data_IF_378240200296
#
_entry.id   IF_378240200296
#
_cell.length_a   1.000
_cell.length_b   1.000
_cell.length_c   1.000
_cell.angle_alpha   90.00
_cell.angle_beta   90.00
_cell.angle_gamma   90.00
#
_symmetry.space_group_name_H-M   'P 1'
#
loop_
_entity.id
_entity.type
_entity.pdbx_description
1 polymer ?
#
# COMPACT_ATOMS: atom_id res chain seq x y z
N UNK A 1 39.86 -22.40 -26.85
CA UNK A 1 38.91 -22.41 -27.01
C UNK A 1 38.78 -21.61 -24.95
N UNK A 2 38.70 -20.21 -25.04
CA UNK A 2 38.45 -19.86 -23.28
C UNK A 2 36.94 -20.20 -23.05
N UNK A 3 36.71 -20.60 -21.89
CA UNK A 3 35.72 -21.31 -21.06
C UNK A 3 35.60 -19.84 -20.48
N UNK A 4 34.21 -19.15 -21.28
CA UNK A 4 33.60 -17.82 -20.29
C UNK A 4 33.41 -18.31 -18.92
N UNK A 5 34.17 -17.54 -17.75
CA UNK A 5 33.62 -17.41 -16.35
C UNK A 5 32.41 -17.43 -16.12
N UNK A 6 32.36 -18.60 -15.09
CA UNK A 6 30.92 -18.71 -14.83
C UNK A 6 30.13 -17.63 -14.48
N UNK A 7 31.03 -16.35 -13.69
CA UNK A 7 30.65 -15.34 -13.40
C UNK A 7 30.16 -14.05 -14.35
N UNK A 8 30.56 -14.51 -15.32
CA UNK A 8 30.05 -13.62 -16.52
C UNK A 8 28.73 -13.70 -17.08
N UNK A 9 28.03 -12.32 -16.57
CA UNK A 9 26.94 -12.27 -17.01
C UNK A 9 26.42 -11.05 -17.92
N UNK A 10 25.90 -11.87 -18.90
CA UNK A 10 24.90 -11.30 -19.64
C UNK A 10 24.00 -10.09 -19.47
N UNK A 11 23.90 -8.99 -20.23
CA UNK A 11 23.57 -7.84 -19.73
C UNK A 11 21.68 -8.02 -20.45
N UNK A 12 21.34 -9.33 -21.12
CA UNK A 12 20.22 -10.14 -21.76
C UNK A 12 19.64 -10.75 -21.19
N UNK A 13 20.22 -10.97 -19.28
CA UNK A 13 19.89 -12.00 -18.74
C UNK A 13 19.97 -11.59 -16.91
N UNK A 14 20.13 -10.24 -17.23
CA UNK A 14 19.88 -9.38 -15.70
C UNK A 14 18.79 -8.70 -15.99
N UNK A 15 17.69 -8.76 -15.19
CA UNK A 15 16.81 -8.07 -15.09
C UNK A 15 16.58 -7.01 -13.81
N UNK A 16 16.69 -5.71 -14.55
CA UNK A 16 16.66 -4.36 -13.42
C UNK A 16 15.01 -3.72 -12.92
N UNK A 17 15.31 -4.01 -11.63
CA UNK A 17 13.57 -3.67 -11.50
C UNK A 17 13.84 -2.24 -10.40
N UNK A 18 13.23 -1.15 -10.52
CA UNK A 18 13.16 0.26 -10.07
C UNK A 18 11.25 0.26 -9.68
N UNK A 19 11.11 -0.30 -8.45
CA UNK A 19 10.27 0.28 -7.56
C UNK A 19 9.78 1.94 -7.45
N UNK A 20 8.90 2.48 -8.10
CA UNK A 20 8.59 3.56 -7.18
C UNK A 20 6.73 3.70 -6.93
N UNK A 21 6.31 5.13 -6.25
CA UNK A 21 5.09 5.09 -5.64
C UNK A 21 3.98 5.01 -6.79
N UNK A 22 4.00 5.47 -7.48
CA UNK A 22 2.72 5.40 -8.41
C UNK A 22 3.31 4.39 -9.65
N UNK A 23 4.56 4.01 -10.43
CA UNK A 23 5.00 3.22 -11.56
C UNK A 23 6.09 2.51 -10.93
N UNK A 24 6.13 1.14 -11.47
CA UNK A 24 6.87 0.41 -11.26
C UNK A 24 7.63 0.32 -12.65
N UNK A 25 9.11 0.53 -12.55
CA UNK A 25 9.77 0.33 -13.91
C UNK A 25 10.39 -0.89 -13.89
N UNK A 26 10.29 -1.54 -14.76
CA UNK A 26 11.35 -2.85 -14.75
C UNK A 26 11.61 -3.66 -16.77
N UNK A 27 12.96 -4.03 -16.57
CA UNK A 27 13.35 -4.38 -18.38
C UNK A 27 14.60 -4.78 -18.03
N UNK A 28 15.10 -5.14 -19.17
CA UNK A 28 16.66 -6.25 -19.10
C UNK A 28 17.77 -5.01 -19.00
N UNK A 29 18.94 -5.30 -18.70
CA UNK A 29 20.17 -4.36 -18.73
C UNK A 29 20.16 -3.97 -19.86
N UNK A 30 19.90 -5.03 -20.91
CA UNK A 30 20.36 -4.19 -22.36
C UNK A 30 19.25 -3.97 -22.94
N UNK A 31 18.16 -3.39 -22.41
CA UNK A 31 17.00 -3.04 -23.37
C UNK A 31 17.27 -0.82 -23.16
N UNK A 32 17.15 -0.52 -24.48
CA UNK A 32 17.15 0.78 -24.31
C UNK A 32 16.21 1.45 -23.21
N UNK A 33 15.15 1.12 -23.09
CA UNK A 33 14.06 2.24 -22.14
C UNK A 33 13.22 0.76 -21.30
N UNK A 34 13.30 1.38 -20.03
CA UNK A 34 12.55 0.14 -18.98
C UNK A 34 11.36 0.09 -19.08
N UNK A 35 10.35 -0.73 -19.38
CA UNK A 35 8.41 -0.73 -19.20
C UNK A 35 8.37 -0.11 -18.14
N UNK A 36 7.37 0.76 -17.97
CA UNK A 36 6.36 1.66 -17.03
C UNK A 36 5.70 0.88 -16.85
N UNK A 37 4.77 0.33 -15.31
CA UNK A 37 3.42 -0.27 -15.16
C UNK A 37 2.93 0.47 -14.18
N UNK A 38 1.84 0.46 -14.11
CA UNK A 38 0.93 1.18 -12.62
C UNK A 38 1.45 0.24 -11.51
N UNK A 39 2.06 1.08 -10.90
CA UNK A 39 2.31 -0.06 -9.19
C UNK A 39 0.98 -0.54 -8.27
N UNK A 40 0.29 -0.88 -8.90
CA UNK A 40 -1.04 -1.24 -8.31
C UNK A 40 -1.97 -2.51 -8.59
N UNK A 41 -2.62 -2.99 -7.85
CA UNK A 41 -3.25 -4.57 -8.00
C UNK A 41 -4.61 -4.04 -7.50
N UNK A 42 -5.83 -4.37 -8.58
CA UNK A 42 -7.30 -3.89 -7.95
C UNK A 42 -7.35 -6.01 -7.48
N UNK A 43 -8.29 -5.80 -6.64
CA UNK A 43 -8.76 -7.15 -6.37
C UNK A 43 -10.26 -7.68 -5.91
N UNK A 44 -10.83 -8.00 -6.50
CA UNK A 44 -12.59 -8.44 -5.97
C UNK A 44 -12.68 -7.98 -4.49
N UNK A 45 -13.73 -7.50 -4.74
CA UNK A 45 -14.09 -7.42 -3.10
C UNK A 45 -15.49 -8.47 -3.24
N UNK A 46 -14.79 -9.22 -1.81
CA UNK A 46 -15.51 -10.36 -1.60
C UNK A 46 -17.07 -10.12 -1.38
N UNK A 47 -18.43 -10.32 -1.77
CA UNK A 47 -19.37 -9.77 -1.51
C UNK A 47 -19.47 -10.34 -0.25
N UNK A 48 -19.98 -10.16 1.25
CA UNK A 48 -20.16 -10.49 2.69
C UNK A 48 -22.01 -10.84 2.21
N UNK A 49 -22.04 -12.18 2.15
CA UNK A 49 -23.24 -13.04 1.62
C UNK A 49 -23.25 -13.13 3.44
N UNK A 50 -24.23 -12.63 3.60
CA UNK A 50 -25.47 -12.16 4.99
C UNK A 50 -25.36 -13.41 5.85
N UNK A 51 -25.01 -15.00 5.34
CA UNK A 51 -24.88 -15.90 6.37
C UNK A 51 -23.29 -16.29 6.64
N UNK A 52 -22.28 -15.47 6.78
CA UNK A 52 -21.47 -15.46 7.11
C UNK A 52 -20.64 -14.56 8.50
N UNK A 53 -22.43 -14.73 9.17
CA UNK A 53 -22.02 -13.70 10.61
C UNK A 53 -21.18 -14.38 11.62
N UNK A 54 -21.40 -15.74 11.34
CA UNK A 54 -20.60 -16.19 12.32
C UNK A 54 -19.51 -17.67 12.10
N UNK A 55 -18.56 -16.95 11.30
CA UNK A 55 -17.42 -17.68 11.80
C UNK A 55 -16.41 -17.05 12.50
N UNK A 56 -16.27 -17.39 13.74
CA UNK A 56 -15.32 -16.75 14.73
C UNK A 56 -14.04 -16.51 14.73
N UNK A 57 -13.79 -16.21 13.44
CA UNK A 57 -12.38 -16.27 12.74
C UNK A 57 -11.43 -14.81 13.42
N UNK A 58 -10.22 -14.87 13.96
CA UNK A 58 -10.00 -13.26 14.29
C UNK A 58 -10.21 -13.11 12.82
N UNK A 59 -10.12 -11.29 13.68
CA UNK A 59 -9.91 -10.24 12.08
C UNK A 59 -9.11 -10.32 11.27
N UNK A 60 -9.51 -10.89 9.84
CA UNK A 60 -8.93 -11.31 8.72
C UNK A 60 -7.88 -10.00 8.72
N UNK A 61 -7.08 -9.74 9.19
CA UNK A 61 -5.39 -8.70 9.05
C UNK A 61 -5.66 -9.10 6.90
N UNK A 62 -6.21 -8.48 6.35
CA UNK A 62 -5.74 -8.25 4.61
C UNK A 62 -4.98 -8.70 4.32
N UNK A 63 -4.07 -9.92 3.42
CA UNK A 63 -2.77 -10.48 3.24
C UNK A 63 -1.57 -9.67 2.50
N UNK A 64 -2.18 -8.43 2.45
CA UNK A 64 -1.15 -7.41 2.77
C UNK A 64 -0.68 -6.94 4.04
N UNK A 65 -0.86 -7.14 5.13
CA UNK A 65 -0.12 -7.29 6.24
C UNK A 65 0.51 -8.18 6.36
N UNK A 66 0.69 -9.47 6.12
CA UNK A 66 1.26 -10.42 6.20
C UNK A 66 2.72 -10.37 6.42
N UNK A 67 3.31 -9.42 5.55
CA UNK A 67 4.82 -8.68 5.90
C UNK A 67 4.51 -7.38 7.17
N UNK A 68 3.64 -6.83 7.36
CA UNK A 68 3.90 -6.04 8.92
C UNK A 68 4.18 -6.32 10.41
N UNK A 69 5.60 -5.84 10.96
CA UNK A 69 6.12 -6.77 12.21
C UNK A 69 4.52 -7.04 12.70
N UNK A 70 4.52 -8.05 13.75
CA UNK A 70 3.49 -8.17 14.71
C UNK A 70 2.85 -7.48 15.59
N UNK A 71 2.06 -6.32 15.15
CA UNK A 71 1.74 -4.67 15.84
C UNK A 71 1.62 -5.47 17.75
N UNK A 72 2.74 -4.59 18.60
CA UNK A 72 1.71 -5.12 19.63
C UNK A 72 0.26 -4.59 20.34
N UNK A 73 -0.64 -5.49 20.38
CA UNK A 73 -1.94 -4.92 21.02
C UNK A 73 -1.83 -4.18 22.55
N UNK A 74 -0.55 -3.90 22.79
CA UNK A 74 -0.59 -2.74 24.01
C UNK A 74 -1.55 -1.72 23.66
N UNK A 75 -2.74 -1.95 24.88
CA UNK A 75 -3.41 -0.81 24.76
C UNK A 75 -3.08 0.46 25.15
N UNK A 76 -1.52 0.36 25.71
CA UNK A 76 -1.23 2.05 25.89
C UNK A 76 -0.44 2.08 24.81
N UNK A 77 0.78 1.53 23.76
CA UNK A 77 1.20 1.80 22.78
C UNK A 77 -0.04 2.01 21.58
N UNK A 78 -1.08 1.70 22.37
CA UNK A 78 -2.15 1.98 20.69
C UNK A 78 -2.71 3.32 20.99
N UNK A 79 -3.29 4.15 22.54
CA UNK A 79 -3.63 5.04 22.71
C UNK A 79 -2.35 5.89 22.50
N UNK A 80 -0.84 5.71 22.61
CA UNK A 80 -0.14 6.59 22.24
C UNK A 80 -0.28 6.83 20.92
N UNK A 81 -0.13 5.74 19.82
CA UNK A 81 0.15 6.24 18.19
C UNK A 81 -1.59 6.68 17.95
N UNK A 82 -2.61 6.68 18.30
CA UNK A 82 -4.08 7.58 18.22
C UNK A 82 -3.64 9.02 18.86
N UNK A 83 -2.99 9.18 19.93
CA UNK A 83 -2.65 10.57 20.40
C UNK A 83 -1.45 11.25 19.25
N UNK A 84 -0.52 10.56 18.94
CA UNK A 84 0.45 11.10 17.70
C UNK A 84 -0.16 10.71 16.87
N UNK A 85 -1.39 10.34 15.85
CA UNK A 85 -1.72 10.45 15.14
C UNK A 85 -2.60 11.70 15.17
N UNK A 86 -3.44 12.18 15.77
CA UNK A 86 -4.06 13.47 15.94
C UNK A 86 -3.14 14.77 16.35
N UNK A 87 -1.95 14.63 16.67
CA UNK A 87 -1.19 15.87 16.64
C UNK A 87 -0.82 15.98 15.24
N UNK A 88 -0.18 14.69 14.59
CA UNK A 88 0.42 14.65 12.85
C UNK A 88 -0.93 15.25 12.29
N UNK A 89 -1.95 15.06 12.40
CA UNK A 89 -3.61 15.63 11.73
C UNK A 89 -3.30 16.90 12.13
N UNK A 90 -3.67 17.46 13.00
CA UNK A 90 -3.79 19.19 13.32
C UNK A 90 -2.38 19.53 12.55
N UNK A 91 -1.28 19.37 12.59
CA UNK A 91 -0.42 19.54 11.77
C UNK A 91 -0.55 20.27 9.89
N UNK A 92 -0.90 18.92 10.05
CA UNK A 92 -0.91 18.83 8.31
C UNK A 92 -2.37 19.17 7.72
N UNK A 93 -2.95 19.90 8.53
CA UNK A 93 -4.25 20.38 8.38
C UNK A 93 -4.13 21.50 7.61
N UNK A 94 -2.71 22.05 7.79
CA UNK A 94 -2.17 23.75 7.55
C UNK A 94 -1.78 23.56 6.67
N UNK A 95 -1.40 22.19 6.07
CA UNK A 95 -0.93 21.51 4.65
C UNK A 95 -1.29 21.87 3.32
N UNK A 96 -0.97 22.33 2.45
CA UNK A 96 -1.64 21.71 0.94
C UNK A 96 -1.09 20.61 0.74
N UNK A 97 -2.12 19.70 0.32
CA UNK A 97 -2.12 18.49 -0.93
C UNK A 97 -0.96 18.68 -2.15
N UNK A 98 -0.34 17.59 -2.90
CA UNK A 98 -0.12 17.79 -4.06
C UNK A 98 -0.80 18.44 -5.06
N UNK A 99 -1.61 18.11 -5.05
CA UNK A 99 -3.21 19.72 -5.92
C UNK A 99 -2.91 20.99 -5.36
N UNK A 100 -2.32 21.27 -4.38
CA UNK A 100 -2.74 22.55 -4.17
C UNK A 100 -4.03 22.81 -2.85
N UNK A 101 -4.88 21.82 -2.93
CA UNK A 101 -5.96 22.13 -1.68
C UNK A 101 -5.30 21.86 -0.51
N UNK A 102 -6.31 22.43 0.62
CA UNK A 102 -5.64 22.79 1.81
C UNK A 102 -6.84 20.42 2.32
N UNK A 103 -5.87 20.69 3.17
CA UNK A 103 -6.18 19.37 3.75
C UNK A 103 -7.34 19.30 4.87
N UNK A 104 -8.35 18.78 4.65
CA UNK A 104 -9.50 18.64 6.10
C UNK A 104 -9.13 18.71 7.26
N UNK A 105 -9.37 19.18 7.66
CA UNK A 105 -8.93 19.47 9.81
C UNK A 105 -9.76 17.95 10.03
N UNK A 106 -8.80 17.04 10.54
CA UNK A 106 -10.18 15.88 11.34
C UNK A 106 -10.74 16.39 12.52
N UNK A 107 -12.02 17.22 12.16
CA UNK A 107 -12.79 17.09 13.14
C UNK A 107 -13.53 15.68 13.45
N UNK A 108 -13.44 15.78 14.74
CA UNK A 108 -13.72 14.31 15.65
C UNK A 108 -15.01 13.92 15.04
N UNK A 109 -15.46 13.10 14.65
CA UNK A 109 -17.17 12.79 14.32
C UNK A 109 -17.52 13.14 12.99
N UNK A 110 -16.89 12.57 11.73
CA UNK A 110 -17.59 11.97 10.69
C UNK A 110 -17.00 10.23 10.59
N UNK A 111 -18.24 9.61 10.93
CA UNK A 111 -17.86 8.36 10.49
C UNK A 111 -17.23 7.92 9.52
N UNK A 112 -16.24 7.74 8.69
CA UNK A 112 -15.88 7.82 7.28
C UNK A 112 -17.22 7.15 6.71
N UNK A 113 -17.94 7.76 5.71
CA UNK A 113 -19.26 7.77 5.19
C UNK A 113 -18.36 6.86 3.80
N UNK A 114 -18.04 5.37 3.82
CA UNK A 114 -17.35 4.60 2.47
C UNK A 114 -18.79 4.62 2.11
N UNK A 115 -18.62 5.49 0.83
CA UNK A 115 -20.29 6.16 0.05
C UNK A 115 -20.60 4.67 -0.44
N UNK A 116 -21.87 4.23 -0.67
CA UNK A 116 -22.65 3.35 -1.04
C UNK A 116 -22.81 3.69 -2.11
N UNK A 117 -21.66 3.19 -3.58
CA UNK A 117 -22.57 3.53 -4.53
C UNK A 117 -23.62 2.37 -4.77
N UNK A 118 -24.87 3.50 -4.98
CA UNK A 118 -26.11 2.80 -5.81
C UNK A 118 -25.73 2.69 -6.95
N UNK A 119 -25.96 1.30 -7.81
CA UNK A 119 -26.19 0.81 -9.13
C UNK A 119 -27.70 1.17 -9.10
N UNK A 120 -28.11 1.50 -10.07
CA UNK A 120 -29.78 1.39 -10.63
C UNK A 120 -29.61 -0.30 -11.66
#
# INVERSE_FOLDING_TARGET
>A
MLDEAPWLVRLTEVVVIHPGSRNLRIGLASDPAPRTLPHCVARRRRRQTETAAQKTSPPRVPASYQYLPPVSTNNGILAMIDEKAKQLSGLLSNCLTSLGVQRYAVEQTRAIQVGTVNLQ
#
